data_IF_663626455965
#
_entry.id   IF_663626455965
#
_cell.length_a   1.000
_cell.length_b   1.000
_cell.length_c   1.000
_cell.angle_alpha   90.00
_cell.angle_beta   90.00
_cell.angle_gamma   90.00
#
_symmetry.space_group_name_H-M   'P 1'
#
loop_
_entity.id
_entity.type
_entity.pdbx_description
1 polymer ?
#
# COMPACT_ATOMS: atom_id res chain seq x y z
N UNK A 1 -7.84 3.44 52.85
CA UNK A 1 -8.60 3.89 51.90
C UNK A 1 -8.28 5.11 51.18
N UNK A 2 -7.86 4.52 50.17
CA UNK A 2 -7.60 4.38 48.70
C UNK A 2 -8.30 6.04 48.19
N UNK A 3 -7.73 6.51 47.70
CA UNK A 3 -7.13 6.79 46.32
C UNK A 3 -8.05 7.44 45.17
N UNK A 4 -8.50 8.33 44.65
CA UNK A 4 -9.03 8.79 43.97
C UNK A 4 -9.20 8.50 42.59
N UNK A 5 -9.92 7.67 42.27
CA UNK A 5 -10.60 6.98 40.97
C UNK A 5 -10.02 7.72 39.74
N UNK A 6 -9.29 7.66 39.10
CA UNK A 6 -8.48 8.92 37.77
C UNK A 6 -9.42 8.16 36.58
N UNK A 7 -10.57 7.76 36.80
CA UNK A 7 -11.27 7.68 35.29
C UNK A 7 -12.83 8.25 35.54
N UNK A 8 -13.11 8.93 34.71
CA UNK A 8 -14.39 9.88 34.31
C UNK A 8 -15.34 8.45 33.94
N UNK A 9 -16.76 8.94 34.39
CA UNK A 9 -17.78 7.95 34.71
C UNK A 9 -18.15 7.76 33.22
N UNK A 10 -19.10 6.31 32.96
CA UNK A 10 -19.20 5.42 31.96
C UNK A 10 -20.28 6.36 31.22
N UNK A 11 -19.90 6.92 30.31
CA UNK A 11 -20.47 7.63 29.03
C UNK A 11 -20.07 7.16 27.77
N UNK A 12 -20.88 6.25 26.63
CA UNK A 12 -21.11 6.42 25.52
C UNK A 12 -19.75 6.08 24.61
N UNK A 13 -18.62 6.22 25.29
CA UNK A 13 -17.66 5.45 24.05
C UNK A 13 -16.90 4.42 24.04
N UNK A 14 -17.17 3.20 25.01
CA UNK A 14 -16.97 1.70 25.14
C UNK A 14 -17.45 0.77 24.43
N UNK A 15 -18.51 1.42 23.42
CA UNK A 15 -18.70 0.48 22.10
C UNK A 15 -17.96 0.28 21.08
N UNK A 16 -17.11 0.84 20.86
CA UNK A 16 -15.91 0.74 19.79
C UNK A 16 -14.67 0.01 19.81
N UNK A 17 -14.18 -0.58 20.93
CA UNK A 17 -12.98 -0.96 21.49
C UNK A 17 -13.19 -2.31 21.77
N UNK A 18 -14.31 -2.79 21.57
CA UNK A 18 -14.93 -4.90 22.13
C UNK A 18 -15.11 -6.16 20.80
N UNK A 19 -14.76 -5.15 19.45
CA UNK A 19 -15.14 -5.73 18.06
C UNK A 19 -14.07 -6.76 17.84
N UNK A 20 -12.98 -6.49 18.27
CA UNK A 20 -11.67 -6.88 17.79
C UNK A 20 -11.08 -8.35 18.53
N UNK A 21 -11.34 -9.32 19.63
CA UNK A 21 -11.86 -10.52 19.95
C UNK A 21 -12.44 -11.52 19.89
N UNK A 22 -12.53 -11.94 18.98
CA UNK A 22 -13.29 -13.37 19.06
C UNK A 22 -13.32 -14.17 17.44
N UNK A 23 -12.40 -14.54 16.98
CA UNK A 23 -12.53 -14.93 15.58
C UNK A 23 -11.28 -16.46 15.68
N UNK A 24 -11.19 -17.48 16.83
CA UNK A 24 -10.18 -18.51 16.71
C UNK A 24 -11.02 -19.70 17.12
N UNK A 25 -11.51 -19.87 16.54
CA UNK A 25 -12.16 -21.46 16.30
C UNK A 25 -13.30 -21.92 15.30
N UNK A 26 -13.09 -22.62 14.53
CA UNK A 26 -13.48 -23.57 13.79
C UNK A 26 -13.05 -24.60 13.00
N UNK A 27 -13.33 -26.39 13.63
CA UNK A 27 -12.71 -26.89 13.57
C UNK A 27 -14.35 -27.70 13.05
N UNK A 28 -13.89 -27.81 11.68
CA UNK A 28 -14.93 -29.06 11.03
C UNK A 28 -16.52 -29.07 11.26
N UNK A 29 -17.51 -28.93 10.61
CA UNK A 29 -18.19 -29.98 9.80
C UNK A 29 -19.14 -29.19 8.82
N UNK A 30 -19.08 -29.92 7.29
CA UNK A 30 -20.04 -29.52 6.71
C UNK A 30 -21.64 -29.72 6.60
N UNK A 31 -22.33 -28.94 5.72
CA UNK A 31 -23.47 -29.22 4.65
C UNK A 31 -23.98 -27.75 4.64
N UNK A 32 -24.23 -27.24 3.44
CA UNK A 32 -25.11 -26.43 2.84
C UNK A 32 -25.72 -25.14 3.07
N UNK A 33 -25.95 -24.23 2.60
CA UNK A 33 -26.38 -23.08 2.77
C UNK A 33 -27.29 -22.31 4.08
N UNK A 34 -26.50 -21.33 4.03
CA UNK A 34 -27.08 -19.65 3.72
C UNK A 34 -26.31 -18.66 4.55
N UNK A 35 -27.24 -17.45 3.89
CA UNK A 35 -26.96 -16.12 5.06
C UNK A 35 -25.85 -15.56 4.74
N UNK A 36 -25.50 -14.60 3.97
CA UNK A 36 -24.22 -13.90 3.94
C UNK A 36 -25.54 -12.49 5.25
N UNK A 37 -24.24 -13.14 6.19
CA UNK A 37 -24.49 -11.54 7.64
C UNK A 37 -23.22 -10.44 7.27
N UNK A 38 -23.09 -10.37 6.30
CA UNK A 38 -22.32 -8.88 6.36
C UNK A 38 -23.00 -7.54 6.84
N UNK A 39 -24.43 -7.69 7.23
CA UNK A 39 -25.12 -6.32 8.37
C UNK A 39 -24.69 -6.90 9.84
N UNK A 40 -24.03 -5.88 10.58
CA UNK A 40 -24.17 -5.21 11.49
C UNK A 40 -22.91 -4.63 12.09
N UNK A 41 -21.79 -4.03 11.08
CA UNK A 41 -20.47 -3.28 11.66
C UNK A 41 -20.08 -2.35 10.29
N UNK A 42 -20.38 -2.45 9.07
CA UNK A 42 -20.21 -1.52 7.69
C UNK A 42 -20.36 0.13 7.73
N UNK A 43 -19.30 0.53 7.83
CA UNK A 43 -19.54 2.01 7.97
C UNK A 43 -20.45 2.07 6.80
N UNK A 44 -20.81 3.12 6.58
CA UNK A 44 -21.92 3.57 5.21
C UNK A 44 -20.50 3.91 4.39
N UNK A 45 -21.01 3.38 2.98
CA UNK A 45 -20.10 3.92 2.03
C UNK A 45 -19.97 2.42 0.81
N UNK A 46 -19.40 3.02 -0.42
CA UNK A 46 -19.13 2.21 -1.55
C UNK A 46 -17.93 1.36 -1.61
N UNK A 47 -18.14 -0.05 -1.81
CA UNK A 47 -16.89 -0.78 -1.26
C UNK A 47 -16.48 -1.27 0.05
N UNK A 48 -15.31 -1.61 0.18
CA UNK A 48 -14.44 -1.91 1.14
C UNK A 48 -15.24 -3.10 2.13
N UNK A 49 -14.68 -3.66 3.05
CA UNK A 49 -14.35 -4.68 3.53
C UNK A 49 -13.11 -5.90 3.49
N UNK A 50 -13.33 -7.13 3.45
CA UNK A 50 -12.40 -7.93 3.43
C UNK A 50 -11.61 -7.83 1.87
N UNK A 51 -10.43 -7.76 1.85
CA UNK A 51 -9.65 -7.84 0.86
C UNK A 51 -8.88 -8.69 0.71
N UNK A 52 -8.16 -9.39 -0.19
CA UNK A 52 -6.59 -10.02 -0.40
C UNK A 52 -6.05 -9.26 -1.28
N UNK A 53 -4.66 -8.70 -0.53
CA UNK A 53 -3.85 -7.89 -1.21
C UNK A 53 -2.16 -8.20 -1.23
N UNK A 54 -1.91 -8.24 -2.18
CA UNK A 54 -0.30 -8.02 -2.44
C UNK A 54 0.30 -7.06 -1.71
N UNK A 55 1.17 -7.75 -0.56
CA UNK A 55 1.80 -6.30 -0.21
C UNK A 55 3.40 -6.64 0.46
N UNK A 56 4.40 -6.07 0.94
CA UNK A 56 5.72 -5.94 1.32
C UNK A 56 5.34 -6.30 2.44
N UNK A 57 6.43 -7.53 2.58
CA UNK A 57 6.24 -8.36 4.38
C UNK A 57 6.41 -7.74 4.84
N UNK A 58 5.57 -7.68 6.59
CA UNK A 58 5.72 -6.73 7.49
C UNK A 58 6.74 -7.59 8.43
N UNK A 59 7.76 -7.64 8.88
CA UNK A 59 8.90 -8.22 9.53
C UNK A 59 9.47 -7.87 10.73
N UNK A 60 8.65 -6.69 11.37
CA UNK A 60 8.68 -6.05 12.71
C UNK A 60 7.41 -5.00 12.87
N UNK A 61 8.08 -4.87 14.12
CA UNK A 61 6.92 -3.63 14.94
C UNK A 61 5.44 -3.78 15.01
N UNK A 62 4.69 -2.90 15.01
CA UNK A 62 3.19 -3.01 15.65
C UNK A 62 2.06 -2.90 14.64
N UNK A 63 2.87 -2.40 13.09
CA UNK A 63 1.59 -2.46 12.41
C UNK A 63 1.16 -3.53 12.13
N UNK A 64 -0.27 -3.81 11.78
CA UNK A 64 -0.89 -4.89 11.45
C UNK A 64 -1.06 -5.60 10.34
N UNK A 65 -0.52 -5.24 9.19
CA UNK A 65 -0.10 -5.85 7.58
C UNK A 65 1.04 -4.70 7.05
N UNK A 66 1.45 -5.57 5.77
CA UNK A 66 2.16 -4.99 4.97
C UNK A 66 1.77 -3.96 3.68
N UNK A 67 2.60 -3.23 3.96
CA UNK A 67 1.75 -2.08 2.80
C UNK A 67 1.42 -2.49 1.15
N UNK A 68 0.12 -2.15 0.60
CA UNK A 68 -0.16 -2.32 -0.40
C UNK A 68 1.22 -2.63 -2.14
N UNK A 69 1.41 -3.77 -2.47
CA UNK A 69 2.34 -2.69 -3.83
C UNK A 69 0.63 -2.45 -5.02
N UNK A 70 1.76 -1.19 -5.65
CA UNK A 70 0.94 -0.69 -6.54
C UNK A 70 1.33 -1.63 -7.86
N UNK A 71 0.64 -2.14 -9.19
CA UNK A 71 1.61 -3.12 -10.23
C UNK A 71 1.51 -1.77 -10.93
N UNK A 72 2.56 -2.19 -11.77
CA UNK A 72 3.71 -1.54 -12.78
C UNK A 72 3.81 -1.73 -14.30
N UNK A 73 3.70 -0.76 -14.75
CA UNK A 73 4.47 -1.13 -16.32
C UNK A 73 5.24 0.11 -16.65
N UNK A 74 6.18 0.09 -17.72
CA UNK A 74 7.22 0.43 -18.53
C UNK A 74 6.51 0.59 -19.50
N UNK A 75 6.12 2.16 -19.95
CA UNK A 75 5.65 2.59 -21.54
C UNK A 75 6.95 2.32 -22.55
N UNK A 76 6.61 2.46 -24.10
CA UNK A 76 7.48 2.38 -24.89
C UNK A 76 8.78 3.13 -24.91
N UNK A 77 8.30 4.20 -24.17
CA UNK A 77 9.36 5.40 -24.38
C UNK A 77 10.36 5.29 -22.89
N UNK A 78 9.68 4.29 -22.09
CA UNK A 78 10.43 4.03 -20.67
C UNK A 78 10.25 4.75 -19.45
N UNK A 79 9.09 5.29 -19.76
CA UNK A 79 8.07 5.89 -18.20
C UNK A 79 7.44 5.13 -17.35
N UNK A 80 7.58 5.09 -16.25
CA UNK A 80 7.15 3.74 -15.01
C UNK A 80 5.72 4.50 -14.50
N UNK A 81 4.62 3.80 -14.90
CA UNK A 81 3.53 3.70 -14.61
C UNK A 81 2.62 3.31 -13.33
N UNK A 82 1.89 3.31 -13.05
CA UNK A 82 1.02 2.32 -12.05
C UNK A 82 -0.04 1.83 -12.98
N UNK A 83 -0.31 0.28 -12.44
CA UNK A 83 -0.94 -0.04 -13.57
C UNK A 83 -2.61 0.55 -12.70
N UNK A 84 -3.54 0.64 -13.42
CA UNK A 84 -5.17 1.46 -12.33
C UNK A 84 -6.26 -0.06 -13.14
N UNK A 85 -7.09 -0.56 -12.44
CA UNK A 85 -7.55 -1.93 -12.73
C UNK A 85 -8.92 -1.06 -13.54
N UNK A 86 -9.45 -2.10 -14.25
CA UNK A 86 -10.62 -1.63 -15.48
C UNK A 86 -11.94 -1.48 -14.53
N UNK A 87 -12.19 -0.18 -14.71
CA UNK A 87 -14.00 -0.06 -14.27
C UNK A 87 -14.85 -0.44 -14.29
N UNK A 88 -15.32 -0.93 -13.89
CA UNK A 88 -16.86 -2.39 -13.55
C UNK A 88 -18.07 -1.50 -12.92
N UNK A 89 -19.15 -1.45 -13.13
CA UNK A 89 -20.37 -1.30 -13.17
C UNK A 89 -21.06 -2.19 -12.38
N UNK A 90 -21.47 -1.54 -11.35
CA UNK A 90 -21.91 -3.31 -10.47
C UNK A 90 -23.55 -2.88 -9.75
N UNK A 91 -24.05 -3.82 -9.57
CA UNK A 91 -25.54 -3.34 -8.74
C UNK A 91 -25.09 -4.16 -7.03
N UNK A 92 -25.21 -3.19 -6.09
CA UNK A 92 -24.61 -3.54 -4.45
C UNK A 92 -25.94 -2.76 -4.11
N UNK A 93 -27.01 -3.42 -3.55
CA UNK A 93 -27.92 -3.59 -2.36
C UNK A 93 -28.94 -2.94 -3.02
N UNK A 94 -29.05 -2.97 -4.85
CA UNK A 94 -30.11 -2.48 -5.20
C UNK A 94 -29.77 -0.84 -5.76
N UNK A 95 -28.19 -0.34 -5.63
CA UNK A 95 -27.20 0.60 -5.94
C UNK A 95 -26.20 0.30 -7.17
N UNK A 96 -26.57 0.70 -8.54
CA UNK A 96 -25.57 1.18 -9.37
C UNK A 96 -24.08 1.67 -8.87
N UNK A 97 -23.01 1.29 -8.64
CA UNK A 97 -21.58 1.73 -8.26
C UNK A 97 -20.80 0.99 -9.25
N UNK A 98 -19.62 1.78 -9.57
CA UNK A 98 -18.76 1.98 -10.08
C UNK A 98 -17.03 1.32 -9.33
N UNK A 99 -16.64 0.39 -9.34
CA UNK A 99 -15.47 -0.59 -8.66
C UNK A 99 -14.49 -0.76 -9.67
N UNK A 100 -13.28 -0.12 -9.50
CA UNK A 100 -11.53 -0.35 -10.44
C UNK A 100 -11.29 -2.15 -10.14
N UNK A 101 -11.43 -2.92 -10.88
CA UNK A 101 -11.30 -4.35 -10.35
C UNK A 101 -10.76 -5.09 -11.40
N UNK A 102 -9.73 -5.86 -11.25
CA UNK A 102 -9.26 -6.75 -13.25
C UNK A 102 -8.96 -8.15 -12.28
N UNK A 103 -8.81 -9.02 -13.08
CA UNK A 103 -7.60 -10.16 -12.98
C UNK A 103 -6.23 -9.91 -13.61
N UNK A 104 -5.14 -9.84 -12.74
CA UNK A 104 -3.74 -9.39 -12.82
C UNK A 104 -3.02 -10.51 -11.74
N UNK A 105 -2.21 -11.24 -12.81
CA UNK A 105 -0.52 -12.57 -11.97
C UNK A 105 -1.79 -13.25 -11.44
N UNK A 106 -3.21 -14.41 -11.94
CA UNK A 106 -4.02 -15.40 -11.41
C UNK A 106 -4.76 -14.84 -10.01
N UNK A 107 -4.60 -13.31 -9.43
CA UNK A 107 -5.17 -12.86 -8.13
C UNK A 107 -6.23 -11.44 -8.70
N UNK A 108 -7.34 -11.79 -8.11
CA UNK A 108 -7.85 -10.58 -8.26
C UNK A 108 -7.51 -8.92 -7.64
N UNK A 109 -6.85 -8.07 -8.53
CA UNK A 109 -6.28 -6.55 -8.02
C UNK A 109 -7.56 -5.43 -8.23
N UNK A 110 -7.87 -5.03 -7.09
CA UNK A 110 -8.31 -4.10 -7.13
C UNK A 110 -8.14 -2.54 -5.98
N UNK A 111 -9.08 -1.50 -6.21
CA UNK A 111 -8.77 -0.30 -6.06
C UNK A 111 -8.43 -0.50 -4.60
N UNK A 112 -9.61 -1.75 -3.80
CA UNK A 112 -9.71 -1.61 -2.33
C UNK A 112 -8.61 -1.85 -1.60
N UNK A 113 -7.54 -2.67 -2.30
CA UNK A 113 -6.23 -2.73 -1.80
C UNK A 113 -5.57 -1.69 -1.76
N UNK A 114 -5.86 -0.06 -1.44
CA UNK A 114 -5.41 0.76 -1.27
C UNK A 114 -6.09 1.74 -0.22
N UNK A 115 -7.83 1.17 0.17
CA UNK A 115 -8.45 2.31 0.49
C UNK A 115 -8.62 1.94 2.34
N UNK A 116 -7.25 2.64 2.63
CA UNK A 116 -6.45 2.12 4.54
C UNK A 116 -6.28 3.48 4.75
N UNK A 117 -6.22 3.92 5.88
CA UNK A 117 -5.51 5.48 6.25
C UNK A 117 -6.17 6.85 6.02
N UNK A 118 -7.07 6.47 5.47
CA UNK A 118 -7.73 8.18 4.84
C UNK A 118 -7.92 7.83 3.17
N UNK A 119 -6.91 7.12 2.72
CA UNK A 119 -6.94 7.24 1.16
C UNK A 119 -8.30 6.74 0.64
N UNK A 120 -8.89 6.25 1.58
CA UNK A 120 -10.60 6.09 1.14
C UNK A 120 -11.55 6.96 0.30
N UNK A 121 -10.87 8.62 0.82
CA UNK A 121 -11.47 9.44 0.51
C UNK A 121 -10.63 10.48 -0.33
N UNK A 122 -9.86 9.74 -0.91
CA UNK A 122 -8.53 10.56 -1.97
C UNK A 122 -9.51 10.54 -3.72
N UNK A 123 -9.45 11.52 -3.81
CA UNK A 123 -9.88 11.52 -5.50
C UNK A 123 -9.24 10.80 -6.30
N UNK A 124 -7.73 10.84 -6.05
CA UNK A 124 -7.04 9.61 -6.82
C UNK A 124 -7.84 8.40 -7.09
N UNK A 125 -8.36 7.85 -5.71
CA UNK A 125 -8.97 6.16 -5.31
C UNK A 125 -10.33 6.42 -5.81
N UNK A 126 -10.55 7.36 -6.42
CA UNK A 126 -12.08 7.41 -7.63
C UNK A 126 -11.72 6.50 -9.41
N UNK A 127 -12.62 5.83 -9.45
CA UNK A 127 -12.46 4.81 -10.43
C UNK A 127 -12.45 5.56 -11.61
N UNK A 128 -13.24 6.74 -12.14
CA UNK A 128 -13.45 7.55 -12.72
C UNK A 128 -12.20 9.07 -12.68
N UNK A 129 -11.61 9.15 -11.73
CA UNK A 129 -9.87 9.93 -11.68
C UNK A 129 -9.23 9.90 -13.11
N UNK A 130 -9.60 11.08 -13.96
CA UNK A 130 -8.65 11.55 -15.06
C UNK A 130 -7.05 11.56 -14.38
N UNK A 131 -6.42 10.48 -14.60
CA UNK A 131 -5.02 10.72 -14.54
C UNK A 131 -4.41 9.86 -15.31
N UNK A 132 -3.28 10.13 -16.01
CA UNK A 132 -2.29 9.64 -16.70
C UNK A 132 -1.38 8.24 -15.94
N UNK A 133 -1.39 8.20 -14.69
CA UNK A 133 -0.96 7.06 -14.19
C UNK A 133 0.48 6.98 -14.04
N UNK A 134 1.09 7.64 -14.63
CA UNK A 134 2.83 8.10 -14.62
C UNK A 134 3.45 8.19 -13.28
N UNK A 135 3.36 8.06 -12.42
CA UNK A 135 4.59 8.02 -11.32
C UNK A 135 5.39 9.69 -11.65
N UNK A 136 4.89 10.55 -10.36
CA UNK A 136 5.61 11.92 -10.52
C UNK A 136 5.92 12.29 -9.39
N UNK A 137 7.44 13.03 -9.50
CA UNK A 137 8.42 13.22 -8.43
C UNK A 137 7.65 14.37 -7.56
N UNK A 138 7.56 14.38 -6.20
CA UNK A 138 7.01 15.17 -4.74
C UNK A 138 7.76 16.17 -5.13
N UNK A 139 6.76 17.56 -4.61
CA UNK A 139 7.75 19.14 -4.39
C UNK A 139 8.87 18.26 -3.46
N UNK A 140 9.02 17.41 -2.45
CA UNK A 140 9.97 16.70 -1.16
C UNK A 140 10.86 15.50 -1.82
N UNK A 141 11.34 15.19 -2.54
CA UNK A 141 11.69 13.83 -2.81
C UNK A 141 12.34 13.57 -1.56
N UNK A 142 12.99 11.89 -1.36
CA UNK A 142 12.86 11.47 -0.54
C UNK A 142 14.33 11.54 -0.17
N UNK A 143 15.16 11.39 -0.96
CA UNK A 143 16.53 11.09 -1.64
C UNK A 143 17.54 11.82 -2.28
N UNK A 144 19.01 12.07 -1.89
CA UNK A 144 19.55 13.08 -2.65
C UNK A 144 19.36 13.52 -4.04
N UNK A 145 20.10 11.88 -4.75
CA UNK A 145 20.03 12.06 -5.70
C UNK A 145 18.61 12.23 -6.52
N UNK A 146 17.60 12.23 -6.33
CA UNK A 146 16.39 12.56 -6.45
C UNK A 146 15.84 13.89 -6.48
N UNK A 147 16.45 14.68 -5.30
CA UNK A 147 16.46 16.03 -5.71
C UNK A 147 17.34 16.81 -6.73
N UNK A 148 18.44 15.96 -7.04
CA UNK A 148 19.48 16.91 -7.40
C UNK A 148 18.95 16.86 -9.09
N UNK A 149 18.01 15.84 -9.50
CA UNK A 149 17.23 15.39 -10.72
C UNK A 149 16.52 15.29 -11.44
N UNK A 150 15.31 15.69 -10.64
CA UNK A 150 13.84 15.90 -10.70
C UNK A 150 13.29 17.08 -10.06
N UNK A 151 12.78 17.69 -10.58
CA UNK A 151 11.48 18.51 -10.29
C UNK A 151 10.17 18.12 -9.89
N UNK A 152 9.47 19.13 -9.23
CA UNK A 152 8.11 18.43 -8.69
C UNK A 152 7.09 18.17 -9.93
N UNK A 153 6.81 17.04 -10.37
CA UNK A 153 5.68 16.88 -11.70
C UNK A 153 6.51 15.94 -12.05
N UNK A 154 7.67 16.16 -12.09
CA UNK A 154 8.35 15.39 -13.35
C UNK A 154 8.22 13.84 -12.85
N UNK A 155 8.12 13.03 -13.86
CA UNK A 155 7.79 11.68 -14.60
C UNK A 155 9.24 10.58 -14.24
N UNK A 156 9.18 9.65 -13.69
CA UNK A 156 10.18 8.55 -13.71
C UNK A 156 10.47 7.70 -14.49
N UNK A 157 11.73 7.52 -15.17
CA UNK A 157 12.26 6.92 -16.50
C UNK A 157 13.20 5.88 -15.83
N UNK A 158 12.99 5.03 -16.61
CA UNK A 158 13.73 3.16 -16.08
C UNK A 158 15.24 3.77 -16.07
N UNK A 159 15.88 4.83 -16.67
CA UNK A 159 16.95 4.96 -17.09
C UNK A 159 17.35 6.02 -15.61
N UNK A 160 16.32 6.69 -14.96
CA UNK A 160 16.87 7.11 -14.01
C UNK A 160 16.87 5.97 -12.60
N UNK A 161 17.16 4.54 -12.69
CA UNK A 161 17.23 4.10 -12.14
C UNK A 161 18.64 3.03 -12.32
N UNK A 162 19.91 3.02 -13.64
CA UNK A 162 20.50 2.50 -14.26
C UNK A 162 21.88 1.82 -13.15
N UNK A 163 21.86 2.66 -12.49
CA UNK A 163 22.87 2.21 -11.47
C UNK A 163 22.40 1.26 -9.59
N UNK A 164 21.31 0.98 -10.16
CA UNK A 164 20.53 0.19 -9.23
C UNK A 164 21.69 -0.93 -8.73
N UNK A 165 22.62 -1.44 -9.11
CA UNK A 165 23.34 -2.64 -8.45
C UNK A 165 24.50 -2.12 -7.98
N UNK A 166 24.66 -0.92 -8.05
CA UNK A 166 25.93 -0.32 -6.91
C UNK A 166 25.82 1.54 -6.37
N UNK A 167 24.44 2.03 -6.29
CA UNK A 167 23.40 2.26 -5.76
C UNK A 167 23.67 1.98 -4.19
N UNK A 168 24.15 3.30 -3.45
CA UNK A 168 24.08 3.49 -2.21
C UNK A 168 24.01 4.55 -1.36
N UNK A 169 23.57 4.96 -0.52
CA UNK A 169 23.44 6.15 0.76
C UNK A 169 24.02 6.04 1.80
N UNK A 170 25.17 5.35 2.44
CA UNK A 170 25.96 5.11 3.50
C UNK A 170 24.78 4.48 4.62
N UNK A 171 23.70 3.89 4.30
CA UNK A 171 22.28 3.40 4.57
C UNK A 171 22.05 1.83 4.38
N UNK A 172 22.68 0.66 4.88
CA UNK A 172 22.28 -0.44 4.23
C UNK A 172 23.81 -0.78 3.65
N UNK A 173 23.50 -1.88 2.97
CA UNK A 173 24.05 -2.27 1.68
C UNK A 173 24.03 -1.53 0.07
N UNK A 174 24.90 -1.31 -0.66
CA UNK A 174 25.19 -1.15 -2.03
C UNK A 174 24.78 -1.97 -2.66
N UNK A 175 23.77 -1.69 -3.96
CA UNK A 175 23.54 -2.46 -4.46
C UNK A 175 22.12 -3.26 -4.33
N UNK A 176 21.83 -3.34 -3.43
CA UNK A 176 20.51 -3.87 -2.79
C UNK A 176 19.05 -3.37 -3.76
N UNK A 177 19.46 -2.17 -4.25
CA UNK A 177 18.19 -1.45 -5.20
C UNK A 177 18.04 -0.15 -4.77
N UNK A 178 18.15 1.15 -5.91
CA UNK A 178 17.68 2.25 -5.94
C UNK A 178 16.03 2.67 -5.91
N UNK A 179 16.03 3.23 -4.95
CA UNK A 179 14.94 3.93 -4.64
C UNK A 179 14.77 5.44 -4.86
N UNK A 180 13.25 5.31 -5.13
CA UNK A 180 12.67 7.07 -5.53
C UNK A 180 11.32 7.26 -4.59
N UNK A 181 11.08 8.07 -4.37
CA UNK A 181 9.76 8.54 -3.65
C UNK A 181 8.85 9.43 -4.78
N UNK A 182 7.62 9.07 -5.40
CA UNK A 182 6.78 9.57 -5.85
C UNK A 182 5.46 9.98 -5.52
N UNK A 183 4.65 10.26 -6.27
CA UNK A 183 2.85 10.65 -6.04
C UNK A 183 2.64 9.47 -7.28
N UNK A 184 1.12 9.30 -6.96
CA UNK A 184 0.38 8.28 -8.16
C UNK A 184 -0.95 8.61 -8.20
N UNK A 185 -1.95 9.08 -9.29
CA UNK A 185 -2.88 9.84 -9.17
C UNK A 185 -3.64 10.95 -8.59
N UNK A 186 -2.52 11.70 -8.51
CA UNK A 186 -2.67 12.90 -7.30
C UNK A 186 -2.36 14.65 -7.97
N UNK A 187 -2.74 14.42 -9.29
CA UNK A 187 -2.76 15.53 -10.16
C UNK A 187 -4.07 16.17 -9.41
N UNK A 188 -4.16 17.44 -9.55
CA UNK A 188 -5.01 18.54 -9.86
C UNK A 188 -6.26 18.34 -8.34
N UNK A 189 -5.71 17.25 -7.63
CA UNK A 189 -5.88 16.98 -6.37
C UNK A 189 -5.46 17.45 -5.20
N UNK A 190 -5.96 18.23 -3.87
CA UNK A 190 -4.95 18.34 -2.72
C UNK A 190 -4.43 16.88 -1.83
N UNK A 191 -5.61 15.72 -2.25
CA UNK A 191 -5.11 14.43 -1.29
C UNK A 191 -3.79 13.77 -2.33
N UNK A 192 -2.59 13.32 -1.67
CA UNK A 192 -1.72 13.20 -2.68
C UNK A 192 -1.63 11.39 -1.94
N UNK A 193 -1.27 10.67 -2.92
CA UNK A 193 -1.11 8.95 -2.72
C UNK A 193 0.34 8.80 -3.03
N UNK A 194 1.21 8.89 -1.61
CA UNK A 194 2.46 8.23 -1.67
C UNK A 194 2.77 7.42 -1.98
N UNK A 195 3.84 6.96 -2.74
CA UNK A 195 4.56 6.00 -3.20
C UNK A 195 5.71 5.71 -3.09
N UNK A 196 6.49 4.80 -3.35
CA UNK A 196 7.91 4.13 -3.66
C UNK A 196 8.20 3.06 -4.47
N UNK A 197 9.41 3.77 -5.38
CA UNK A 197 10.09 2.50 -6.55
C UNK A 197 10.98 2.18 -6.20
N UNK A 198 11.40 0.98 -6.15
CA UNK A 198 12.79 0.62 -6.44
C UNK A 198 13.12 -0.05 -7.58
N UNK A 199 14.07 -0.49 -8.43
CA UNK A 199 14.63 -1.37 -9.23
C UNK A 199 15.39 -2.09 -8.50
N UNK A 200 15.58 -3.45 -8.11
CA UNK A 200 16.53 -4.25 -7.71
C UNK A 200 16.73 -5.70 -8.40
N UNK A 201 17.66 -6.24 -8.59
CA UNK A 201 17.90 -7.65 -9.41
C UNK A 201 17.84 -8.65 -8.16
N UNK A 202 16.95 -8.36 -7.01
CA UNK A 202 16.06 -9.36 -6.21
C UNK A 202 14.63 -9.66 -6.76
N UNK A 203 14.09 -8.50 -7.35
CA UNK A 203 13.21 -8.34 -7.99
C UNK A 203 12.88 -9.06 -8.81
N UNK A 204 13.83 -9.16 -10.17
CA UNK A 204 14.02 -9.44 -11.39
C UNK A 204 14.05 -11.15 -10.94
N UNK A 205 14.94 -11.63 -10.53
CA UNK A 205 15.35 -12.91 -9.50
C UNK A 205 13.79 -13.67 -8.91
N UNK A 206 13.14 -12.54 -8.48
CA UNK A 206 11.48 -13.25 -7.42
C UNK A 206 10.98 -13.17 -8.77
N UNK A 207 10.81 -12.43 -9.64
CA UNK A 207 9.72 -12.45 -10.38
C UNK A 207 9.72 -13.98 -11.65
N UNK A 208 10.82 -14.11 -11.37
CA UNK A 208 11.05 -15.74 -12.83
C UNK A 208 10.12 -17.12 -11.94
N UNK A 209 9.95 -16.89 -10.49
CA UNK A 209 9.33 -17.82 -9.70
C UNK A 209 8.23 -17.21 -9.67
N UNK A 210 6.80 -16.21 -9.82
CA UNK A 210 6.38 -15.65 -9.26
C UNK A 210 5.33 -14.86 -10.14
N UNK A 211 4.05 -15.83 -10.95
CA UNK A 211 3.21 -15.57 -11.78
C UNK A 211 2.41 -13.75 -11.39
N UNK A 212 2.18 -13.69 -10.37
CA UNK A 212 2.01 -12.64 -9.36
C UNK A 212 3.03 -11.12 -9.88
N UNK A 213 4.19 -11.57 -9.42
CA UNK A 213 5.37 -10.51 -9.74
C UNK A 213 5.97 -10.31 -11.30
N UNK A 214 5.88 -11.77 -12.15
CA UNK A 214 6.06 -11.17 -13.51
C UNK A 214 4.94 -10.58 -14.19
N UNK A 215 3.63 -10.78 -13.94
CA UNK A 215 2.48 -9.79 -13.86
C UNK A 215 2.52 -8.22 -13.26
N UNK A 216 3.50 -8.07 -12.62
CA UNK A 216 3.11 -6.99 -11.42
C UNK A 216 4.15 -6.19 -11.32
N UNK A 217 5.60 -6.33 -11.82
CA UNK A 217 6.87 -5.95 -12.01
C UNK A 217 7.49 -5.78 -13.24
N UNK A 218 8.55 -4.29 -13.71
CA UNK A 218 8.67 -5.01 -14.93
C UNK A 218 10.12 -4.49 -14.85
N UNK A 219 10.82 -5.01 -15.35
CA UNK A 219 12.67 -4.74 -15.34
C UNK A 219 13.24 -4.27 -14.54
N UNK A 220 12.94 -5.12 -13.03
CA UNK A 220 13.61 -5.17 -12.10
C UNK A 220 12.79 -3.70 -11.04
N UNK A 221 11.59 -3.24 -11.92
CA UNK A 221 11.12 -2.35 -10.57
C UNK A 221 9.72 -2.77 -10.42
N UNK A 222 9.81 -2.47 -8.99
CA UNK A 222 8.11 -2.33 -8.57
C UNK A 222 8.01 -0.90 -7.55
N UNK A 223 6.78 -1.12 -7.38
CA UNK A 223 6.02 0.32 -6.38
C UNK A 223 5.26 -0.70 -5.38
N UNK A 224 5.00 0.32 -4.17
CA UNK A 224 4.08 0.27 -3.21
C UNK A 224 3.31 1.49 -2.57
N UNK A 225 2.34 1.57 -2.10
CA UNK A 225 1.90 2.87 -1.50
C UNK A 225 2.41 2.62 -0.25
N UNK A 226 3.42 4.33 -0.09
CA UNK A 226 4.32 4.36 1.02
C UNK A 226 3.50 5.25 1.97
N UNK A 227 2.19 4.58 2.39
CA UNK A 227 1.64 4.51 3.80
C UNK A 227 1.50 3.44 4.79
N UNK A 228 2.46 3.60 6.14
CA UNK A 228 2.40 2.69 7.17
C UNK A 228 1.17 2.18 7.24
N UNK A 229 0.60 0.95 7.64
CA UNK A 229 -0.68 0.63 8.30
C UNK A 229 -0.92 0.91 9.70
N UNK A 230 -0.27 1.15 10.37
CA UNK A 230 -0.19 1.39 12.11
C UNK A 230 -0.96 2.57 12.39
N UNK A 231 -0.64 4.11 11.97
CA UNK A 231 -0.97 5.05 12.43
C UNK A 231 -0.56 6.10 10.66
N UNK A 232 -0.40 5.50 9.88
CA UNK A 232 -0.58 6.38 8.80
C UNK A 232 0.65 7.08 8.01
N UNK A 233 1.60 6.61 8.79
CA UNK A 233 2.95 7.66 8.74
C UNK A 233 3.96 7.47 7.32
N UNK A 234 4.53 8.05 7.29
CA UNK A 234 5.02 7.88 5.78
C UNK A 234 6.85 7.31 5.97
N UNK A 235 6.98 5.97 5.71
CA UNK A 235 8.37 5.12 6.03
C UNK A 235 9.14 5.10 4.89
N UNK A 236 10.17 4.85 5.35
CA UNK A 236 11.38 5.37 4.26
C UNK A 236 12.09 3.61 3.66
N UNK A 237 12.60 3.60 2.61
CA UNK A 237 13.60 2.30 2.52
C UNK A 237 14.71 3.21 2.35
N UNK A 238 15.96 2.75 3.20
CA UNK A 238 17.01 3.15 3.33
C UNK A 238 17.55 4.50 3.73
N UNK A 239 16.33 5.19 4.44
CA UNK A 239 16.51 6.81 4.34
C UNK A 239 17.07 7.20 6.00
N UNK A 240 17.54 6.41 6.92
CA UNK A 240 17.41 6.90 8.50
C UNK A 240 18.79 5.69 8.66
N UNK A 241 20.09 5.96 9.21
CA UNK A 241 20.56 5.27 9.56
C UNK A 241 20.30 4.53 11.13
N UNK A 242 19.60 4.98 11.27
CA UNK A 242 18.40 4.58 12.44
C UNK A 242 17.96 3.20 12.60
N UNK A 243 17.69 3.12 11.07
CA UNK A 243 17.02 1.84 10.89
C UNK A 243 17.82 0.71 11.43
N UNK A 244 19.23 0.87 11.44
CA UNK A 244 20.17 0.13 12.65
C UNK A 244 19.58 -0.78 13.58
N UNK A 245 19.61 -0.18 14.54
CA UNK A 245 19.18 -0.85 15.66
C UNK A 245 17.84 -1.55 15.45
N UNK A 246 17.21 -1.55 14.52
CA UNK A 246 16.25 -2.91 13.91
C UNK A 246 16.20 -3.96 13.08
N UNK A 247 17.43 -3.74 12.75
CA UNK A 247 18.17 -4.71 11.39
C UNK A 247 17.00 -4.22 9.99
N UNK A 248 16.60 -2.86 10.26
CA UNK A 248 16.51 -2.50 9.00
C UNK A 248 16.74 -1.28 8.30
N UNK A 249 17.96 -1.20 8.00
CA UNK A 249 19.05 -0.91 6.99
C UNK A 249 18.43 -1.27 5.43
N UNK A 250 18.40 -2.13 4.62
CA UNK A 250 17.99 -2.24 3.78
C UNK A 250 16.38 -2.67 3.85
N UNK A 251 15.55 -2.15 4.36
CA UNK A 251 14.22 -2.56 5.04
C UNK A 251 13.36 -1.03 4.45
N UNK A 252 12.37 -0.99 4.34
CA UNK A 252 11.25 0.04 5.09
C UNK A 252 11.28 -0.21 6.03
N UNK A 253 11.57 1.22 6.82
CA UNK A 253 11.56 1.63 8.08
C UNK A 253 10.80 3.23 8.76
N UNK A 254 9.67 2.92 9.59
CA UNK A 254 8.74 3.53 10.03
C UNK A 254 9.41 3.96 11.43
N UNK A 255 10.12 5.05 11.52
CA UNK A 255 10.25 5.99 12.33
C UNK A 255 9.50 6.09 14.04
N UNK A 256 7.81 6.19 13.53
CA UNK A 256 6.74 6.51 14.33
C UNK A 256 6.60 5.74 15.58
N UNK A 257 6.77 4.63 14.65
CA UNK A 257 6.52 3.13 15.88
C UNK A 257 7.30 2.06 15.39
N UNK A 258 8.64 2.01 14.49
CA UNK A 258 9.53 0.96 14.75
C UNK A 258 8.98 -0.02 14.13
N UNK A 259 7.69 -0.06 13.01
CA UNK A 259 7.60 -1.10 12.17
C UNK A 259 8.72 -1.31 11.02
N UNK A 260 9.07 -2.00 10.83
CA UNK A 260 9.36 -3.14 9.98
C UNK A 260 9.40 -3.73 8.30
N UNK A 261 9.60 -3.40 7.30
CA UNK A 261 8.80 -4.19 6.09
C UNK A 261 9.85 -4.60 5.13
N UNK A 262 9.86 -6.02 4.63
CA UNK A 262 10.78 -6.14 3.83
C UNK A 262 10.51 -5.85 2.49
N UNK A 263 10.86 -5.19 1.43
CA UNK A 263 10.19 -4.64 0.44
C UNK A 263 10.27 -5.77 -1.06
N UNK A 264 11.48 -6.62 -1.04
CA UNK A 264 11.99 -7.64 -1.89
C UNK A 264 10.78 -8.58 -1.54
N UNK A 265 10.22 -9.34 -0.48
CA UNK A 265 9.34 -9.72 -0.34
C UNK A 265 7.56 -9.87 -0.37
N UNK A 266 7.30 -10.09 -1.47
CA UNK A 266 5.87 -9.55 -1.36
C UNK A 266 4.85 -10.83 -1.20
N UNK A 267 4.05 -10.58 -0.19
CA UNK A 267 2.77 -11.57 0.36
C UNK A 267 1.91 -11.39 0.27
N UNK A 268 0.66 -12.43 0.08
CA UNK A 268 -0.80 -11.92 0.41
C UNK A 268 -0.77 -11.87 1.89
N UNK A 269 -1.83 -11.05 1.82
CA UNK A 269 -2.52 -10.40 2.68
C UNK A 269 -4.39 -10.56 2.88
N UNK A 270 -4.61 -10.84 4.09
CA UNK A 270 -6.08 -10.45 4.15
C UNK A 270 -6.07 -9.08 5.19
N UNK A 271 -6.63 -7.95 4.07
CA UNK A 271 -6.57 -6.65 4.75
C UNK A 271 -7.95 -5.84 4.82
N UNK A 272 -8.61 -5.14 5.67
CA UNK A 272 -10.17 -4.93 5.32
C UNK A 272 -10.10 -3.40 5.29
N UNK A 273 -10.39 -3.07 3.66
CA UNK A 273 -10.43 -1.91 3.14
C UNK A 273 -11.40 -1.35 3.85
N UNK A 274 -11.63 0.15 3.67
CA UNK A 274 -12.35 0.89 4.11
C UNK A 274 -13.10 1.60 3.29
N UNK A 275 -14.73 1.32 3.53
CA UNK A 275 -15.29 1.95 2.11
C UNK A 275 -15.07 3.36 1.89
N UNK A 276 -15.38 3.69 1.05
CA UNK A 276 -15.31 4.88 0.10
C UNK A 276 -16.54 5.59 0.64
N UNK A 277 -16.44 6.96 1.03
CA UNK A 277 -18.00 8.08 1.66
C UNK A 277 -18.30 7.93 0.33
N UNK A 278 -20.05 7.85 0.51
CA UNK A 278 -20.80 8.30 -0.84
C UNK A 278 -21.56 10.20 -0.63
N UNK A 279 -21.71 10.90 -1.84
CA UNK A 279 -22.05 12.44 -1.19
C UNK A 279 -23.39 11.98 -0.96
#
# INVERSE_FOLDING_TARGET
>A
MSADDKYPEESGRRRFVKGVVGGATLAGLGVAGTVSVQSLTSASGIGGGPVEAMTIDRTGGPAPYGMPQVPIEIDDEGYIRGVWPEVDTEEVQGVEVEIAREELGGLQYSQEWFQYCGHQSYEGLDPNFDSDNYFKSDSAPGYDWQADVKDEGDRFHIDDFDDYEEWGNDVGNSGVGKPATATWRSEDTDNVIPVVIIRSSRMEEAAQESEWLDASTDEGVFAFVNKCTHFCCVPGYKRTGESARYNAEDRVYCQCHQSVYDPFNIVSTLYIALPRPQD
#
